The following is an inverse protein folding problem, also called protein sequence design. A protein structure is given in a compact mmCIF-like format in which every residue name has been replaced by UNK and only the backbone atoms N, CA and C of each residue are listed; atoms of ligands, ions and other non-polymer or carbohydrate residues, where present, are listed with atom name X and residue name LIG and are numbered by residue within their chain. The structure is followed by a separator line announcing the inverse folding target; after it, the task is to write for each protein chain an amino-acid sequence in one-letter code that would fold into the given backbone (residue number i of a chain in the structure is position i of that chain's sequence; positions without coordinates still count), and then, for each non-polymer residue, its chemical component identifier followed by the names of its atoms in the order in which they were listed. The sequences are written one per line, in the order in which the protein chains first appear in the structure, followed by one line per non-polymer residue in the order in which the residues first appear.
data_IF_443062272874
#
_entry.id   IF_443062272874
#
_cell.length_a   1.000
_cell.length_b   1.000
_cell.length_c   1.000
_cell.angle_alpha   90.00
_cell.angle_beta   90.00
_cell.angle_gamma   90.00
#
_symmetry.space_group_name_H-M   'P 1'
#
loop_
_entity.id
_entity.type
_entity.pdbx_description
1 polymer ?
#
# COMPACT_ATOMS: atom_id res chain seq x y z
N UNK A 1 15.93 6.15 5.79
CA UNK A 1 15.94 7.00 4.91
C UNK A 1 15.51 5.15 3.74
N UNK A 2 14.97 6.12 2.92
CA UNK A 2 14.30 5.27 2.12
C UNK A 2 14.94 4.11 1.10
N UNK A 3 14.85 3.31 1.26
CA UNK A 3 14.89 1.89 0.35
C UNK A 3 14.57 1.96 -0.99
N UNK A 4 13.66 2.88 -1.17
CA UNK A 4 13.06 2.49 -2.97
C UNK A 4 12.69 4.21 -3.63
N UNK A 5 13.12 4.28 -4.64
CA UNK A 5 12.74 5.99 -4.83
C UNK A 5 11.30 5.81 -5.87
N UNK A 6 11.25 7.08 -6.25
CA UNK A 6 10.25 7.70 -7.23
C UNK A 6 10.30 6.58 -8.17
N UNK A 7 11.10 6.83 -9.18
CA UNK A 7 11.28 6.09 -10.34
C UNK A 7 10.93 4.58 -10.04
N UNK A 8 11.15 3.83 -9.24
CA UNK A 8 10.72 2.58 -8.95
C UNK A 8 9.18 2.40 -8.83
N UNK A 9 8.65 3.25 -7.74
CA UNK A 9 7.39 3.22 -7.26
C UNK A 9 6.64 3.39 -8.71
N UNK A 10 7.07 4.62 -9.85
CA UNK A 10 6.30 4.79 -10.98
C UNK A 10 6.40 3.44 -12.20
N UNK A 11 7.34 2.15 -12.07
CA UNK A 11 7.64 1.47 -12.50
C UNK A 11 6.12 0.14 -12.73
N UNK A 12 5.63 0.48 -11.10
CA UNK A 12 5.03 -0.41 -10.76
C UNK A 12 3.10 -0.10 -10.73
N UNK A 13 2.92 1.06 -10.34
CA UNK A 13 1.67 1.91 -10.64
C UNK A 13 1.93 3.15 -11.55
N UNK A 14 0.69 3.15 -12.05
CA UNK A 14 0.20 4.13 -12.68
C UNK A 14 -0.46 5.46 -11.93
N UNK A 15 0.18 6.55 -11.29
CA UNK A 15 -0.18 7.44 -10.93
C UNK A 15 0.06 8.86 -11.78
N UNK A 16 -1.00 9.45 -11.24
CA UNK A 16 -0.56 11.49 -12.06
C UNK A 16 -0.06 12.24 -11.19
N UNK A 17 -0.04 11.49 -9.77
CA UNK A 17 0.87 12.50 -8.18
C UNK A 17 2.21 13.23 -8.63
N UNK A 18 2.80 14.31 -8.31
CA UNK A 18 4.41 14.88 -8.42
C UNK A 18 4.92 14.06 -7.65
N UNK A 19 5.97 14.38 -8.10
CA UNK A 19 7.38 13.43 -7.34
C UNK A 19 7.10 13.46 -6.13
N UNK A 20 7.16 15.04 -5.42
CA UNK A 20 7.39 15.17 -3.80
C UNK A 20 6.21 14.70 -3.38
N UNK A 21 4.85 13.93 -3.85
CA UNK A 21 4.03 13.39 -3.04
C UNK A 21 4.40 11.81 -3.09
N UNK A 22 4.75 11.28 -3.71
CA UNK A 22 5.16 10.25 -4.40
C UNK A 22 6.48 9.92 -3.23
N UNK A 23 7.53 11.03 -2.87
CA UNK A 23 8.50 10.78 -1.95
C UNK A 23 7.98 10.94 -0.72
N UNK A 24 6.82 11.82 0.03
CA UNK A 24 5.88 11.78 1.10
C UNK A 24 5.29 10.13 1.52
N UNK A 25 5.02 9.44 0.31
CA UNK A 25 4.46 8.05 0.45
C UNK A 25 5.37 7.22 0.79
N UNK A 26 6.43 7.50 -0.28
CA UNK A 26 7.77 6.50 0.17
C UNK A 26 8.53 6.81 1.88
N UNK A 27 8.35 7.57 2.25
CA UNK A 27 9.08 8.28 3.62
C UNK A 27 7.98 7.47 4.43
N UNK A 28 6.58 7.52 4.32
CA UNK A 28 5.78 7.20 5.14
C UNK A 28 6.17 5.49 5.00
N UNK A 29 6.02 4.99 4.29
CA UNK A 29 6.33 3.78 3.82
C UNK A 29 7.59 3.06 4.73
N UNK A 30 8.51 3.51 4.04
CA UNK A 30 10.34 3.74 5.04
C UNK A 30 9.98 3.58 6.55
N UNK A 31 9.32 4.37 7.26
CA UNK A 31 8.91 4.39 8.69
C UNK A 31 8.20 3.07 8.87
N UNK A 32 6.94 3.25 8.44
CA UNK A 32 6.55 1.96 8.55
C UNK A 32 6.91 0.62 8.77
N UNK A 33 7.36 0.78 7.30
CA UNK A 33 8.15 -1.19 7.32
C UNK A 33 9.65 -1.23 8.32
N UNK A 34 10.16 0.31 8.54
CA UNK A 34 11.52 -0.12 9.51
C UNK A 34 10.99 -0.42 10.54
N UNK A 35 9.72 0.40 11.24
CA UNK A 35 9.32 -0.01 12.52
C UNK A 35 8.42 -1.53 12.93
N UNK A 36 7.84 -1.69 11.89
CA UNK A 36 7.30 -3.16 12.14
C UNK A 36 7.93 -4.10 11.56
N UNK A 37 9.23 -4.26 10.72
CA UNK A 37 9.73 -5.31 9.82
C UNK A 37 11.51 -5.11 10.36
N UNK A 38 11.87 -4.35 11.02
CA UNK A 38 13.14 -3.85 11.02
C UNK A 38 13.89 -4.98 11.85
N UNK A 39 13.18 -5.57 12.77
CA UNK A 39 13.47 -6.28 13.88
C UNK A 39 13.34 -7.88 13.15
N UNK A 40 12.46 -7.55 12.46
CA UNK A 40 12.12 -9.23 12.06
C UNK A 40 13.32 -10.42 10.87
N UNK A 41 14.36 -10.03 11.08
CA UNK A 41 15.57 -10.89 10.40
C UNK A 41 15.38 -10.94 8.97
N UNK A 42 14.64 -10.23 8.46
CA UNK A 42 14.48 -9.90 6.97
C UNK A 42 15.90 -9.02 6.38
N UNK A 43 16.07 -9.46 5.07
CA UNK A 43 17.28 -9.10 4.47
C UNK A 43 17.00 -7.89 3.60
N UNK A 44 17.63 -7.22 3.42
CA UNK A 44 17.76 -5.62 3.14
C UNK A 44 16.73 -5.75 1.69
N UNK A 45 17.22 -6.18 0.95
CA UNK A 45 16.74 -6.61 -0.87
C UNK A 45 14.98 -6.66 -0.51
N UNK A 46 14.51 -7.97 0.11
CA UNK A 46 13.29 -8.22 0.56
C UNK A 46 12.48 -6.99 1.61
N UNK A 47 13.36 -6.25 2.16
CA UNK A 47 12.90 -4.93 3.11
C UNK A 47 12.19 -3.96 1.80
N UNK A 48 13.26 -4.03 1.01
CA UNK A 48 13.03 -3.10 -0.37
C UNK A 48 11.93 -3.12 -1.14
N UNK A 49 11.63 -4.64 -1.38
CA UNK A 49 10.63 -4.89 -1.89
C UNK A 49 9.47 -4.87 -1.48
N UNK A 50 9.09 -4.99 -0.31
CA UNK A 50 8.21 -4.61 0.07
C UNK A 50 7.51 -3.27 0.47
N UNK A 51 9.21 -2.37 0.77
CA UNK A 51 8.89 -0.65 0.79
C UNK A 51 8.08 -0.55 -0.52
N UNK A 52 8.13 -0.97 -1.77
CA UNK A 52 8.23 -0.61 -3.00
C UNK A 52 6.60 -0.61 -2.87
N UNK A 53 6.10 -2.36 -2.43
CA UNK A 53 4.78 -2.68 -2.77
C UNK A 53 3.64 -1.84 -1.87
N UNK A 54 4.15 -1.41 -0.97
CA UNK A 54 3.54 -0.67 0.57
C UNK A 54 3.52 0.79 0.21
N UNK A 55 4.79 1.25 -0.65
CA UNK A 55 4.49 2.98 -0.97
C UNK A 55 3.59 2.94 -2.39
N UNK A 56 3.45 1.63 -2.88
CA UNK A 56 2.15 2.00 -4.53
C UNK A 56 0.81 1.75 -3.78
N UNK A 57 0.43 0.63 -2.53
CA UNK A 57 -0.49 0.47 -1.94
C UNK A 57 -1.15 1.76 -1.16
N UNK A 58 0.13 3.07 -0.76
CA UNK A 58 -1.02 4.02 -0.01
C UNK A 58 -1.10 4.84 -1.21
N UNK A 59 -0.16 5.30 -2.14
CA UNK A 59 -0.21 5.91 -3.04
C UNK A 59 -1.77 5.71 -4.07
N UNK A 60 -2.12 4.02 -4.24
CA UNK A 60 -3.51 3.84 -4.64
C UNK A 60 -4.65 3.88 -4.28
N UNK A 61 -4.28 4.02 -2.61
CA UNK A 61 -5.71 4.19 -1.52
C UNK A 61 -5.94 5.80 -1.86
N UNK A 62 -4.86 6.56 -2.04
CA UNK A 62 -5.25 7.65 -1.98
C UNK A 62 -5.59 8.47 -3.46
N UNK A 63 -5.36 8.17 -4.44
CA UNK A 63 -5.69 8.40 -5.85
C UNK A 63 -7.09 7.87 -6.24
N UNK A 64 -7.56 6.70 -5.44
CA UNK A 64 -8.85 5.89 -5.67
C UNK A 64 -9.59 7.14 -5.18
N UNK A 65 -9.05 7.83 -3.49
CA UNK A 65 -10.49 8.19 -2.65
C UNK A 65 -11.51 7.33 -2.41
N UNK A 66 -11.74 5.97 -2.15
CA UNK A 66 -12.98 5.21 -1.91
C UNK A 66 -13.68 4.71 -3.00
N UNK A 67 -13.38 5.25 -4.46
CA UNK A 67 -13.94 4.31 -5.73
C UNK A 67 -15.01 4.88 -6.19
N UNK A 68 -15.28 5.31 -7.00
CA UNK A 68 -16.54 5.64 -7.93
C UNK A 68 -17.12 4.40 -7.85
N UNK A 69 -18.50 3.94 -7.42
CA UNK A 69 -19.21 2.94 -6.97
C UNK A 69 -19.68 2.80 -8.69
N UNK A 70 -19.90 3.45 -9.33
CA UNK A 70 -20.68 3.27 -11.07
C UNK A 70 -20.75 4.46 -11.07
N UNK A 71 -20.32 4.84 -11.94
CA UNK A 71 -21.00 5.66 -13.31
C UNK A 71 -21.12 5.21 -14.98
N UNK A 72 -22.71 5.62 -15.10
CA UNK A 72 -23.26 5.40 -16.01
C UNK A 72 -23.66 6.09 -17.27
N UNK A 73 -21.96 6.35 -17.83
CA UNK A 73 -22.95 7.35 -19.13
C UNK A 73 -22.96 6.74 -20.79
N UNK A 74 -24.60 7.08 -20.90
CA UNK A 74 -25.02 6.42 -21.96
C UNK A 74 -25.07 4.60 -21.82
N UNK A 75 -24.75 4.18 -23.14
CA UNK A 75 -24.71 2.82 -22.97
C UNK A 75 -23.41 2.49 -22.52
N UNK A 76 -22.74 2.83 -22.85
CA UNK A 76 -20.78 2.05 -22.37
C UNK A 76 -20.86 2.35 -20.70
N UNK A 77 -21.07 0.50 -20.02
CA UNK A 77 -20.69 0.50 -18.93
C UNK A 77 -19.25 0.00 -19.04
N UNK A 78 -18.48 1.02 -18.03
CA UNK A 78 -17.07 0.82 -17.54
C UNK A 78 -17.63 0.65 -16.18
N UNK A 79 -17.29 -0.66 -15.69
CA UNK A 79 -17.06 -0.73 -14.27
C UNK A 79 -15.56 -0.87 -13.49
N UNK A 80 -15.63 -0.09 -12.73
CA UNK A 80 -14.14 0.32 -11.73
C UNK A 80 -14.23 -0.27 -10.85
N UNK A 81 -12.80 -0.82 -10.94
CA UNK A 81 -12.39 -1.73 -9.92
C UNK A 81 -12.45 -1.08 -8.25
N UNK A 82 -13.54 -1.60 -7.84
CA UNK A 82 -13.98 -0.56 -6.43
C UNK A 82 -12.63 -1.55 -6.04
N UNK A 83 -11.69 -1.14 -4.94
CA UNK A 83 -10.53 -1.58 -3.58
C UNK A 83 -11.74 -2.04 -2.55
N UNK A 84 -11.95 -3.60 -2.66
CA UNK A 84 -12.29 -4.33 -2.00
C UNK A 84 -11.71 -4.86 -1.07
N UNK A 85 -12.20 -5.25 0.23
CA UNK A 85 -11.06 -5.68 1.12
C UNK A 85 -10.69 -5.00 2.02
N UNK A 86 -10.10 -5.26 2.63
CA UNK A 86 -9.95 -4.25 4.36
C UNK A 86 -8.65 -3.74 4.63
N UNK A 87 -7.65 -2.92 4.89
CA UNK A 87 -6.35 -2.75 5.13
C UNK A 87 -5.69 -3.35 3.73
N UNK A 88 -4.21 -4.10 3.86
CA UNK A 88 -3.52 -4.13 3.30
C UNK A 88 -4.85 -4.65 1.89
N UNK A 89 -5.57 -5.93 1.71
CA UNK A 89 -6.19 -6.19 0.89
C UNK A 89 -7.27 -5.66 0.05
N UNK A 90 -7.23 -4.42 0.03
CA UNK A 90 -7.72 -3.88 -0.78
C UNK A 90 -6.91 -3.35 -1.70
N UNK A 91 -5.50 -3.41 -1.93
CA UNK A 91 -5.48 -3.17 -3.08
C UNK A 91 -4.19 -4.76 -3.72
N UNK A 92 -3.79 -5.09 -4.63
CA UNK A 92 -2.93 -6.04 -5.34
C UNK A 92 -1.48 -6.00 -4.88
N UNK A 93 -1.00 -4.36 -4.39
CA UNK A 93 0.06 -4.01 -4.27
C UNK A 93 0.39 -4.85 -2.35
N UNK A 94 -0.76 -4.42 -1.58
CA UNK A 94 -0.51 -4.47 -0.36
C UNK A 94 -0.96 -5.77 -0.18
N UNK A 95 -1.39 -6.70 -1.01
CA UNK A 95 -1.41 -8.31 -0.90
C UNK A 95 -0.36 -8.61 -0.94
N UNK A 96 0.57 -7.97 -2.57
CA UNK A 96 2.34 -8.74 -2.71
C UNK A 96 2.94 -8.28 -1.06
N UNK A 97 3.53 -6.76 -0.72
CA UNK A 97 3.94 -6.65 0.52
C UNK A 97 3.44 -8.02 1.50
N UNK A 98 2.00 -8.13 2.02
CA UNK A 98 2.00 -9.54 2.96
C UNK A 98 2.45 -10.76 2.51
N UNK A 99 2.42 -10.88 1.20
CA UNK A 99 3.09 -12.20 0.68
C UNK A 99 4.34 -12.40 0.72
N UNK A 100 5.29 -10.65 0.86
CA UNK A 100 6.69 -10.95 0.75
C UNK A 100 7.04 -11.13 2.05
N UNK A 101 6.40 -11.03 2.94
CA UNK A 101 6.26 -10.70 4.59
C UNK A 101 6.12 -11.84 5.20
N UNK A 102 7.22 -13.12 5.41
CA UNK A 102 7.98 -13.97 5.53
C UNK A 102 7.47 -14.13 7.28
N UNK A 103 7.28 -13.22 8.19
CA UNK A 103 7.37 -13.12 9.19
C UNK A 103 5.86 -13.11 9.94
N UNK A 104 4.81 -12.64 8.79
CA UNK A 104 3.61 -12.44 8.86
C UNK A 104 3.18 -11.09 9.68
N UNK A 105 4.02 -10.51 10.53
CA UNK A 105 4.02 -9.24 11.12
C UNK A 105 3.02 -8.13 10.49
N UNK A 106 3.35 -8.17 9.29
CA UNK A 106 2.06 -6.93 8.11
C UNK A 106 1.01 -7.67 8.22
N UNK A 107 0.20 -8.56 7.96
CA UNK A 107 -0.97 -9.00 8.20
C UNK A 107 -1.56 -9.36 9.74
N UNK A 108 -0.92 -9.44 10.82
CA UNK A 108 -1.02 -8.71 12.21
C UNK A 108 -1.21 -7.86 12.63
N UNK A 109 -0.52 -6.85 12.22
CA UNK A 109 -1.10 -5.20 12.25
C UNK A 109 -2.26 -5.13 11.63
N UNK A 110 -2.08 -5.53 10.26
CA UNK A 110 -3.58 -5.05 9.55
C UNK A 110 -4.90 -5.85 10.42
N UNK A 111 -4.81 -6.66 11.17
CA UNK A 111 -6.11 -7.43 11.77
C UNK A 111 -6.17 -7.01 13.20
N UNK A 112 -5.07 -6.06 13.93
CA UNK A 112 -5.06 -5.61 14.82
C UNK A 112 -6.85 -5.00 15.46
N UNK A 113 -7.86 -5.14 15.27
CA UNK A 113 -8.87 -4.22 15.86
C UNK A 113 -8.79 -3.41 16.51
N UNK A 114 -9.05 -2.37 16.42
CA UNK A 114 -9.10 -1.31 17.48
C UNK A 114 -10.80 -2.00 18.34
N UNK A 115 -10.26 -2.44 19.57
CA UNK A 115 -11.33 -2.53 20.85
C UNK A 115 -11.16 -0.92 21.44
N UNK A 116 -12.40 -0.42 21.16
CA UNK A 116 -12.98 0.47 21.50
C UNK A 116 -12.90 -0.13 23.59
N UNK A 117 -12.42 0.25 24.21
CA UNK A 117 -12.74 0.08 25.50
C UNK A 117 -13.98 1.59 25.89
N UNK A 118 -15.12 0.96 25.71
CA UNK A 118 -15.88 2.62 26.47
C UNK A 118 -15.68 2.26 27.81
N UNK A 119 -14.95 3.67 28.32
CA UNK A 119 -14.48 4.01 29.74
C UNK A 119 -16.00 4.43 30.01
#
# INVERSE_FOLDING_TARGET
MARVTNTEVKVIINTTMIDADIVSHIDIANRFITDVLGSKGMGSARLKDIELYISAHLILILQEKGGVKSERIGDSQRTYSVLSGEGLKMSRYGQTASMLDTSGTLLSVDKKKSIFRAL
#
